data_IF_021734372407
#
_entry.id   IF_021734372407
#
_cell.length_a   1.000
_cell.length_b   1.000
_cell.length_c   1.000
_cell.angle_alpha   90.00
_cell.angle_beta   90.00
_cell.angle_gamma   90.00
#
_symmetry.space_group_name_H-M   'P 1'
#
loop_
_entity.id
_entity.type
_entity.pdbx_description
1 polymer ?
#
# COMPACT_ATOMS: atom_id res chain seq x y z
N UNK A 1 0.22 -6.43 -29.40
CA UNK A 1 -0.71 -6.18 -28.29
C UNK A 1 -1.85 -7.28 -28.21
N UNK A 2 -1.70 -8.45 -27.45
CA UNK A 2 -2.52 -9.54 -27.79
C UNK A 2 -4.06 -9.34 -27.04
N UNK A 3 -4.89 -9.41 -27.68
CA UNK A 3 -6.42 -9.48 -27.07
C UNK A 3 -6.09 -9.83 -25.78
N UNK A 4 -7.16 -8.88 -24.96
CA UNK A 4 -7.65 -9.22 -23.42
C UNK A 4 -8.25 -10.28 -23.40
N UNK A 5 -8.15 -11.31 -22.45
CA UNK A 5 -8.70 -12.32 -22.15
C UNK A 5 -9.47 -11.93 -21.00
N UNK A 6 -11.33 -12.15 -21.03
CA UNK A 6 -11.57 -12.27 -19.85
C UNK A 6 -12.20 -13.54 -19.64
N UNK A 7 -12.00 -13.40 -17.87
CA UNK A 7 -12.04 -14.57 -17.40
C UNK A 7 -13.29 -14.15 -16.22
N UNK A 8 -14.15 -14.58 -15.22
CA UNK A 8 -15.09 -14.48 -14.58
C UNK A 8 -15.86 -13.56 -14.67
N UNK A 9 -16.98 -13.68 -15.48
CA UNK A 9 -17.85 -12.88 -16.38
C UNK A 9 -17.24 -11.52 -16.32
N UNK A 10 -15.88 -11.09 -16.93
CA UNK A 10 -15.28 -10.14 -16.94
C UNK A 10 -14.39 -9.50 -15.60
N UNK A 11 -14.56 -10.42 -14.35
CA UNK A 11 -13.80 -9.74 -13.14
C UNK A 11 -12.42 -10.07 -13.31
N UNK A 12 -11.62 -10.64 -14.35
CA UNK A 12 -10.36 -10.74 -14.70
C UNK A 12 -10.29 -10.70 -16.08
N UNK A 13 -9.44 -9.66 -15.93
CA UNK A 13 -8.89 -9.27 -17.56
C UNK A 13 -7.81 -9.84 -17.28
N UNK A 14 -7.10 -10.34 -18.02
CA UNK A 14 -5.90 -10.96 -18.85
C UNK A 14 -5.66 -10.02 -20.32
N UNK A 15 -4.33 -9.38 -19.71
CA UNK A 15 -3.54 -8.80 -20.95
C UNK A 15 -1.97 -9.46 -20.78
N UNK A 16 -1.39 -10.19 -21.81
CA UNK A 16 0.06 -9.68 -21.90
C UNK A 16 1.30 -8.23 -22.21
N UNK A 17 1.59 -8.24 -20.97
CA UNK A 17 2.76 -7.16 -20.85
C UNK A 17 4.32 -7.31 -21.55
N UNK A 18 4.96 -6.78 -22.63
CA UNK A 18 5.99 -6.77 -22.68
C UNK A 18 7.15 -6.28 -22.22
N UNK A 19 7.63 -7.02 -21.02
CA UNK A 19 8.41 -5.92 -20.17
C UNK A 19 9.90 -6.48 -20.59
N UNK A 20 10.92 -5.74 -20.78
CA UNK A 20 12.49 -5.74 -21.29
C UNK A 20 12.47 -7.42 -21.68
N UNK A 21 12.02 -7.52 -22.48
CA UNK A 21 11.86 -8.77 -23.53
C UNK A 21 11.45 -10.42 -22.84
N UNK A 22 11.07 -9.77 -21.51
CA UNK A 22 9.46 -11.22 -20.87
C UNK A 22 8.23 -10.89 -21.57
N UNK A 23 7.89 -11.75 -22.42
CA UNK A 23 5.92 -11.71 -22.18
C UNK A 23 5.54 -12.46 -20.88
N UNK A 24 5.20 -11.43 -20.65
CA UNK A 24 4.63 -11.97 -18.89
C UNK A 24 2.75 -11.71 -18.92
N UNK A 25 2.17 -12.63 -18.36
CA UNK A 25 0.94 -12.44 -18.07
C UNK A 25 0.30 -10.98 -17.53
N UNK A 26 -0.38 -10.48 -17.27
CA UNK A 26 -0.40 -9.10 -16.45
C UNK A 26 -2.12 -9.49 -15.98
N UNK A 27 -2.72 -9.64 -14.66
CA UNK A 27 -3.88 -9.94 -14.75
C UNK A 27 -4.23 -8.38 -14.00
N UNK A 28 -5.67 -8.03 -14.48
CA UNK A 28 -6.27 -6.78 -14.23
C UNK A 28 -7.63 -7.65 -13.38
N UNK A 29 -7.70 -7.36 -11.69
CA UNK A 29 -8.67 -7.46 -10.93
C UNK A 29 -9.87 -6.73 -10.97
N UNK A 30 -11.18 -7.15 -11.25
CA UNK A 30 -12.32 -6.04 -11.11
C UNK A 30 -12.88 -6.24 -9.86
N UNK A 31 -13.10 -6.81 -8.50
CA UNK A 31 -13.69 -7.14 -7.46
C UNK A 31 -15.14 -6.40 -7.32
N UNK A 32 -16.09 -6.79 -6.84
CA UNK A 32 -17.50 -6.26 -7.25
C UNK A 32 -17.47 -5.59 -5.91
N UNK A 33 -17.76 -4.75 -5.48
CA UNK A 33 -17.99 -4.11 -4.14
C UNK A 33 -16.69 -3.16 -3.51
N UNK A 34 -15.45 -3.18 -4.36
CA UNK A 34 -14.14 -2.38 -3.73
C UNK A 34 -14.07 -1.63 -4.64
N UNK A 35 -13.87 -0.26 -4.34
CA UNK A 35 -13.46 1.28 -5.23
C UNK A 35 -11.97 0.90 -6.05
N UNK A 36 -11.27 0.43 -7.14
CA UNK A 36 -10.22 0.44 -7.78
C UNK A 36 -9.98 -1.04 -8.63
N UNK A 37 -8.89 -0.95 -9.10
CA UNK A 37 -8.49 -1.97 -9.94
C UNK A 37 -7.33 -2.69 -8.99
N UNK A 38 -7.22 -3.83 -9.22
CA UNK A 38 -5.86 -4.69 -8.91
C UNK A 38 -5.09 -5.12 -9.81
N UNK A 39 -4.10 -4.36 -10.47
CA UNK A 39 -3.26 -5.08 -11.48
C UNK A 39 -1.87 -5.99 -10.71
N UNK A 40 -1.96 -7.10 -10.89
CA UNK A 40 -0.78 -8.35 -10.88
C UNK A 40 -0.59 -8.50 -11.59
N UNK A 41 1.34 -9.25 -11.76
CA UNK A 41 1.78 -9.87 -12.45
C UNK A 41 1.41 -11.12 -12.30
N UNK A 42 0.89 -11.67 -13.00
CA UNK A 42 1.12 -13.11 -13.26
C UNK A 42 2.40 -13.89 -13.06
N UNK A 43 2.96 -12.98 -13.75
CA UNK A 43 4.88 -14.11 -13.87
C UNK A 43 4.87 -15.60 -14.92
N UNK A 44 3.90 -15.79 -15.49
CA UNK A 44 4.23 -17.32 -16.11
C UNK A 44 4.01 -16.41 -17.70
N UNK A 45 4.20 -17.61 -17.90
CA UNK A 45 4.15 -17.41 -19.60
C UNK A 45 2.89 -18.55 -20.07
N UNK A 46 2.71 -19.42 -19.63
CA UNK A 46 1.74 -20.01 -20.36
C UNK A 46 0.16 -19.86 -20.00
N UNK A 47 -0.51 -19.42 -20.64
CA UNK A 47 -1.80 -19.08 -20.58
C UNK A 47 -2.58 -19.56 -19.28
N UNK A 48 -2.63 -21.13 -19.62
CA UNK A 48 -3.67 -21.74 -18.84
C UNK A 48 -3.04 -22.04 -17.33
N UNK A 49 -1.93 -21.89 -17.14
CA UNK A 49 -1.22 -21.65 -15.87
C UNK A 49 -1.44 -19.94 -15.19
N UNK A 50 -1.23 -19.06 -16.36
CA UNK A 50 -1.78 -17.77 -15.68
C UNK A 50 -3.16 -17.65 -15.42
N UNK A 51 -4.51 -18.83 -16.42
CA UNK A 51 -5.92 -18.39 -15.66
C UNK A 51 -5.51 -19.15 -14.40
N UNK A 52 -5.03 -19.49 -13.72
CA UNK A 52 -5.16 -20.74 -12.44
C UNK A 52 -4.33 -19.54 -11.59
N UNK A 53 -3.62 -19.63 -11.59
CA UNK A 53 -3.12 -18.14 -10.78
C UNK A 53 -3.96 -16.87 -10.74
N UNK A 54 -4.30 -16.51 -11.82
CA UNK A 54 -5.35 -15.25 -11.51
C UNK A 54 -6.68 -15.72 -11.04
N UNK A 55 -7.17 -16.98 -10.69
CA UNK A 55 -8.53 -17.23 -10.54
C UNK A 55 -8.00 -17.57 -9.20
N UNK A 56 -7.11 -18.20 -8.09
CA UNK A 56 -6.50 -17.96 -6.59
C UNK A 56 -6.52 -16.81 -6.08
N UNK A 57 -6.01 -15.72 -6.70
CA UNK A 57 -5.32 -14.48 -6.46
C UNK A 57 -6.77 -13.59 -6.61
N UNK A 58 -7.66 -14.10 -7.48
CA UNK A 58 -9.64 -13.34 -7.47
C UNK A 58 -9.66 -13.76 -5.98
N UNK A 59 -9.94 -15.04 -5.78
CA UNK A 59 -10.30 -15.61 -4.68
C UNK A 59 -9.82 -14.74 -3.36
N UNK A 60 -8.52 -14.80 -3.04
CA UNK A 60 -7.75 -14.14 -1.81
C UNK A 60 -8.08 -12.53 -1.76
N UNK A 61 -8.30 -12.38 -2.98
CA UNK A 61 -8.97 -10.78 -2.66
C UNK A 61 -9.81 -10.47 -2.45
N UNK A 62 -10.89 -11.03 -2.83
CA UNK A 62 -12.52 -11.40 -2.43
C UNK A 62 -12.61 -11.85 -0.89
N UNK A 63 -11.59 -12.41 -0.70
CA UNK A 63 -11.49 -13.06 0.98
C UNK A 63 -11.39 -12.09 1.55
N UNK A 64 -10.06 -11.32 1.07
CA UNK A 64 -9.39 -9.98 1.93
C UNK A 64 -10.69 -8.56 2.07
N UNK A 65 -11.60 -8.47 1.19
CA UNK A 65 -12.68 -7.58 1.11
C UNK A 65 -13.65 -7.74 1.73
N UNK A 66 -13.84 -8.64 1.83
CA UNK A 66 -15.02 -9.35 2.92
C UNK A 66 -14.26 -9.32 4.27
N UNK A 67 -13.35 -9.53 4.57
CA UNK A 67 -12.60 -9.30 6.16
C UNK A 67 -12.33 -7.77 6.19
N UNK A 68 -12.58 -6.87 5.51
CA UNK A 68 -12.71 -5.47 5.66
C UNK A 68 -11.08 -4.87 5.50
N UNK A 69 -9.96 -5.66 5.25
CA UNK A 69 -8.98 -5.35 4.84
C UNK A 69 -8.39 -4.50 3.82
N UNK A 70 -8.17 -3.58 3.62
CA UNK A 70 -8.16 -2.46 2.41
C UNK A 70 -7.28 -2.98 1.57
N UNK A 71 -8.10 -2.93 0.43
CA UNK A 71 -7.28 -4.22 -0.84
C UNK A 71 -5.71 -2.49 -1.47
N UNK A 72 -5.79 -1.66 -0.53
CA UNK A 72 -4.93 -0.57 -1.18
C UNK A 72 -4.54 0.22 0.10
N UNK A 73 -2.99 -0.31 -0.01
CA UNK A 73 -2.49 0.72 0.78
C UNK A 73 -3.07 2.47 1.57
N UNK A 74 -3.32 3.01 2.30
CA UNK A 74 -3.09 4.54 2.49
C UNK A 74 -2.15 5.29 1.22
N UNK A 75 -2.68 5.70 0.77
CA UNK A 75 -1.77 6.45 -0.16
C UNK A 75 -0.24 7.65 0.35
N UNK A 76 0.19 7.47 0.72
CA UNK A 76 1.63 8.45 1.55
C UNK A 76 0.85 9.98 1.41
N UNK A 77 -0.05 10.14 0.77
CA UNK A 77 -0.62 11.74 1.16
C UNK A 77 -1.47 11.52 1.97
N UNK A 78 -2.17 10.80 2.16
CA UNK A 78 -3.29 10.24 3.37
C UNK A 78 -2.69 10.03 4.60
N UNK A 79 -0.98 9.47 4.75
CA UNK A 79 -0.36 9.11 5.75
C UNK A 79 0.12 10.26 6.35
N UNK A 80 0.89 11.37 5.29
CA UNK A 80 0.90 12.91 5.70
C UNK A 80 -0.41 13.52 6.52
N UNK A 81 -1.56 13.31 5.96
CA UNK A 81 -2.70 13.60 6.15
C UNK A 81 -3.04 14.06 7.98
N UNK A 82 -3.16 12.19 8.16
CA UNK A 82 -3.41 11.86 9.36
C UNK A 82 -2.19 12.05 10.32
N UNK A 83 -0.64 12.30 9.88
CA UNK A 83 0.69 12.75 10.44
C UNK A 83 0.45 14.36 11.67
N UNK A 84 0.00 15.16 9.74
CA UNK A 84 -0.38 16.64 10.11
C UNK A 84 -1.87 16.60 11.65
N UNK A 85 -2.69 16.08 11.46
CA UNK A 85 -3.90 15.78 12.16
C UNK A 85 -3.36 15.43 13.61
N UNK A 86 -2.81 14.45 13.97
CA UNK A 86 -2.04 13.64 15.05
C UNK A 86 -1.51 14.91 15.80
N UNK A 87 -0.03 15.73 15.02
CA UNK A 87 0.19 16.95 15.10
C UNK A 87 -0.29 18.32 16.01
N UNK A 88 -1.38 18.12 15.13
CA UNK A 88 -2.58 19.82 15.73
C UNK A 88 -3.14 19.55 16.84
N UNK A 89 -3.63 17.58 17.19
CA UNK A 89 -4.33 17.57 18.06
C UNK A 89 -3.00 17.49 19.20
N UNK A 90 -1.51 16.74 19.46
CA UNK A 90 -0.47 17.08 19.93
C UNK A 90 -0.95 18.30 20.54
N UNK A 91 -0.51 19.65 19.37
CA UNK A 91 -0.37 20.87 19.97
C UNK A 91 -1.44 21.73 20.88
N UNK A 92 -2.69 21.03 20.68
CA UNK A 92 -4.01 21.93 21.45
C UNK A 92 -4.29 21.66 22.43
N UNK A 93 -3.66 19.82 22.52
CA UNK A 93 -3.96 19.21 24.11
C UNK A 93 -3.15 19.27 24.88
N UNK A 94 -2.12 20.26 24.46
CA UNK A 94 -0.68 20.74 25.37
C UNK A 94 -0.11 19.47 26.00
N UNK A 95 0.13 18.70 25.31
CA UNK A 95 0.67 17.30 25.56
C UNK A 95 1.75 17.06 24.57
N UNK A 96 2.93 17.76 25.22
CA UNK A 96 4.19 18.15 24.46
C UNK A 96 4.23 16.69 23.80
N UNK A 97 5.39 16.78 23.50
CA UNK A 97 5.85 14.87 22.68
C UNK A 97 6.86 14.98 23.69
N UNK A 98 6.58 14.06 25.27
CA UNK A 98 7.55 13.80 25.97
C UNK A 98 8.63 12.91 25.61
N UNK A 99 9.96 13.57 25.54
CA UNK A 99 10.89 12.56 25.63
C UNK A 99 11.75 11.40 24.09
N UNK A 100 12.27 12.67 23.40
CA UNK A 100 14.00 12.56 23.12
C UNK A 100 14.38 13.68 23.31
N UNK A 101 14.84 13.96 25.06
CA UNK A 101 15.89 14.51 25.02
C UNK A 101 16.13 14.49 26.14
N UNK A 102 17.34 13.46 26.41
CA UNK A 102 18.02 12.55 27.41
C UNK A 102 19.40 12.07 26.99
N UNK A 103 20.30 12.88 25.92
CA UNK A 103 21.39 12.14 26.27
C UNK A 103 22.27 13.48 25.77
N UNK A 104 22.23 14.34 25.98
CA UNK A 104 23.17 15.29 26.32
C UNK A 104 23.58 16.07 27.95
N UNK A 105 24.29 15.00 28.65
CA UNK A 105 24.49 15.14 30.21
C UNK A 105 25.74 16.29 29.91
N UNK A 106 25.72 17.46 30.66
CA UNK A 106 26.85 17.90 31.30
C UNK A 106 27.63 18.21 30.55
N UNK A 107 27.92 19.34 30.08
CA UNK A 107 29.08 20.65 30.04
C UNK A 107 28.92 21.95 29.98
N UNK A 108 29.38 21.75 31.80
CA UNK A 108 29.64 23.27 32.54
C UNK A 108 28.82 24.79 32.26
N UNK A 109 27.82 24.92 32.40
CA UNK A 109 27.49 26.65 32.59
C UNK A 109 28.29 26.70 33.96
N UNK A 110 29.18 27.39 34.20
CA UNK A 110 30.09 28.33 35.33
C UNK A 110 30.27 28.98 35.01
N UNK A 111 29.65 30.13 35.59
CA UNK A 111 30.23 31.68 35.53
C UNK A 111 28.47 32.59 36.07
N UNK A 112 28.62 32.58 37.40
CA UNK A 112 27.80 33.55 38.18
C UNK A 112 28.63 34.40 38.54
N UNK A 113 28.81 35.68 38.57
CA UNK A 113 29.53 36.56 39.30
C UNK A 113 29.51 36.62 40.36
N UNK A 114 29.96 36.62 41.42
CA UNK A 114 29.57 37.31 43.15
C UNK A 114 29.34 38.74 42.74
N UNK A 115 28.33 39.26 43.73
CA UNK A 115 28.02 41.06 44.79
C UNK A 115 26.90 40.59 44.99
#
# INVERSE_FOLDING_TARGET
MSDPIKILDGAVTLYQRTSNGARTWTARYKIKGAKGYVVAATGKRDLEEAKEVARERFYELTADHRRGIAIHSRTFSKAVEAYLEDQQVAFTTGKSPSGRCATIRRIRCAAGPAS
#
